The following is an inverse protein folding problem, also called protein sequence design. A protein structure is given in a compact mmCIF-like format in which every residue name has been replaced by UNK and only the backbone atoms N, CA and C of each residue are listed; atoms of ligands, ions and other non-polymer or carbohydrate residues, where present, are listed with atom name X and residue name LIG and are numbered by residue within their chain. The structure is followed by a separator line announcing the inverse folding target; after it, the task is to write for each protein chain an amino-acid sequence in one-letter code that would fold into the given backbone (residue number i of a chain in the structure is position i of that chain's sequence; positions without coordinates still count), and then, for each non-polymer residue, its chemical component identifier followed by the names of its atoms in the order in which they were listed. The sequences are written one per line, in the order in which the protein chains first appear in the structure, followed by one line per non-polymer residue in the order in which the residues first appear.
data_IF_724484997957
#
_entry.id   IF_724484997957
#
_cell.length_a   1.000
_cell.length_b   1.000
_cell.length_c   1.000
_cell.angle_alpha   90.00
_cell.angle_beta   90.00
_cell.angle_gamma   90.00
#
_symmetry.space_group_name_H-M   'P 1'
#
loop_
_entity.id
_entity.type
_entity.pdbx_description
1 polymer ?
2 non-polymer ?
3 non-polymer ?
4 water ?
#
# COMPACT_ATOMS: atom_id res chain seq x y z
N UNK A 4 5.62 -33.00 11.71
CA UNK A 4 5.46 -32.18 10.52
C UNK A 4 5.36 -30.70 10.88
N UNK A 5 5.96 -29.86 10.03
CA UNK A 5 5.79 -28.42 10.17
C UNK A 5 4.42 -28.01 9.67
N UNK A 6 3.87 -26.94 10.24
CA UNK A 6 2.55 -26.48 9.85
C UNK A 6 2.63 -25.25 8.98
N UNK A 7 1.96 -25.28 7.83
CA UNK A 7 1.96 -24.15 6.91
C UNK A 7 0.55 -23.66 6.63
N UNK A 8 0.40 -22.33 6.62
CA UNK A 8 -0.86 -21.69 6.24
C UNK A 8 -0.75 -21.06 4.87
N UNK A 9 -1.60 -21.49 3.96
CA UNK A 9 -1.70 -20.83 2.65
C UNK A 9 -2.90 -19.88 2.69
N UNK A 10 -2.62 -18.61 2.94
CA UNK A 10 -3.65 -17.59 3.06
C UNK A 10 -3.73 -16.79 1.77
N UNK A 11 -4.93 -16.67 1.21
CA UNK A 11 -5.07 -15.98 -0.07
C UNK A 11 -6.29 -15.08 -0.19
N UNK A 12 -6.20 -14.13 -1.12
CA UNK A 12 -7.37 -13.40 -1.57
C UNK A 12 -7.48 -13.52 -3.08
N UNK A 13 -8.61 -14.03 -3.55
CA UNK A 13 -8.85 -14.16 -4.97
C UNK A 13 -10.15 -13.46 -5.32
N UNK A 14 -10.09 -12.58 -6.32
CA UNK A 14 -11.26 -11.84 -6.76
C UNK A 14 -11.99 -12.57 -7.88
N UNK A 15 -11.23 -13.29 -8.70
CA UNK A 15 -11.79 -13.90 -9.91
C UNK A 15 -11.40 -15.37 -10.08
N UNK A 16 -10.84 -15.97 -9.05
CA UNK A 16 -10.53 -17.39 -9.06
C UNK A 16 -9.11 -17.77 -9.46
N UNK A 17 -8.37 -16.81 -9.99
CA UNK A 17 -6.99 -17.04 -10.42
C UNK A 17 -6.08 -17.35 -9.24
N UNK A 18 -6.01 -16.42 -8.30
CA UNK A 18 -5.15 -16.54 -7.14
C UNK A 18 -5.56 -17.72 -6.26
N UNK A 19 -6.83 -18.11 -6.34
CA UNK A 19 -7.27 -19.29 -5.61
C UNK A 19 -6.61 -20.55 -6.16
N UNK A 20 -6.59 -20.67 -7.48
CA UNK A 20 -5.96 -21.80 -8.14
C UNK A 20 -4.46 -21.81 -7.87
N UNK A 21 -3.84 -20.63 -7.96
CA UNK A 21 -2.42 -20.52 -7.62
C UNK A 21 -2.16 -20.97 -6.18
N UNK A 22 -3.07 -20.62 -5.29
CA UNK A 22 -2.96 -20.95 -3.87
C UNK A 22 -3.09 -22.45 -3.64
N UNK A 23 -4.03 -23.08 -4.34
CA UNK A 23 -4.20 -24.53 -4.26
C UNK A 23 -2.94 -25.24 -4.77
N UNK A 24 -2.37 -24.70 -5.85
CA UNK A 24 -1.13 -25.24 -6.39
C UNK A 24 -0.02 -25.18 -5.35
N UNK A 25 0.14 -24.00 -4.73
CA UNK A 25 1.15 -23.80 -3.71
C UNK A 25 0.96 -24.74 -2.52
N UNK A 26 -0.30 -24.92 -2.12
CA UNK A 26 -0.63 -25.80 -1.01
C UNK A 26 -0.27 -27.26 -1.32
N UNK A 27 -0.59 -27.69 -2.53
CA UNK A 27 -0.25 -29.05 -2.97
C UNK A 27 1.27 -29.24 -2.95
N UNK A 28 1.98 -28.28 -3.53
CA UNK A 28 3.43 -28.31 -3.55
C UNK A 28 4.00 -28.41 -2.14
N UNK A 29 3.38 -27.68 -1.21
CA UNK A 29 3.81 -27.68 0.18
C UNK A 29 3.54 -29.03 0.85
N UNK A 30 2.43 -29.67 0.48
CA UNK A 30 2.13 -31.01 0.98
C UNK A 30 3.17 -32.01 0.49
N UNK A 31 3.60 -31.82 -0.75
CA UNK A 31 4.65 -32.67 -1.32
C UNK A 31 6.00 -32.40 -0.65
N UNK A 32 6.08 -31.30 0.08
CA UNK A 32 7.29 -30.96 0.80
C UNK A 32 7.30 -31.51 2.23
N UNK A 33 6.26 -32.28 2.57
CA UNK A 33 6.19 -32.92 3.86
C UNK A 33 5.62 -32.05 4.96
N UNK A 34 4.87 -31.02 4.59
CA UNK A 34 4.29 -30.10 5.55
C UNK A 34 2.80 -30.31 5.72
N UNK A 35 2.29 -30.00 6.91
CA UNK A 35 0.84 -30.04 7.16
C UNK A 35 0.23 -28.71 6.74
N UNK A 36 -0.52 -28.72 5.65
CA UNK A 36 -0.96 -27.48 5.02
C UNK A 36 -2.44 -27.19 5.26
N UNK A 37 -2.73 -25.93 5.58
CA UNK A 37 -4.10 -25.47 5.74
C UNK A 37 -4.39 -24.31 4.80
N UNK A 38 -5.41 -24.47 3.96
CA UNK A 38 -5.76 -23.44 2.98
C UNK A 38 -6.89 -22.55 3.49
N UNK A 39 -6.63 -21.24 3.55
CA UNK A 39 -7.63 -20.29 4.00
C UNK A 39 -7.64 -19.00 3.19
N UNK A 40 -8.77 -18.29 3.25
CA UNK A 40 -8.92 -17.03 2.56
C UNK A 40 -9.27 -15.91 3.54
N UNK A 41 -8.97 -14.68 3.16
CA UNK A 41 -9.24 -13.52 4.01
C UNK A 41 -10.69 -13.09 3.93
N UNK A 42 -11.21 -12.49 5.02
CA UNK A 42 -12.58 -11.97 5.06
C UNK A 42 -12.83 -10.91 3.99
N UNK A 43 -14.11 -10.66 3.70
CA UNK A 43 -14.48 -9.65 2.73
C UNK A 43 -14.79 -8.33 3.43
N UNK A 44 -15.13 -7.31 2.65
CA UNK A 44 -15.42 -5.99 3.21
C UNK A 44 -16.89 -5.63 3.02
N UNK A 57 -14.29 -17.56 -5.42
CA UNK A 57 -15.14 -17.79 -4.25
C UNK A 57 -15.48 -19.27 -4.11
N UNK A 58 -14.81 -19.91 -3.16
CA UNK A 58 -15.14 -21.27 -2.81
C UNK A 58 -15.37 -21.34 -1.31
N UNK A 59 -16.63 -21.29 -0.91
CA UNK A 59 -17.01 -21.25 0.50
C UNK A 59 -16.68 -22.56 1.22
N UNK A 60 -16.17 -23.53 0.48
CA UNK A 60 -15.67 -24.76 1.07
C UNK A 60 -14.32 -24.45 1.73
N UNK A 61 -13.73 -23.34 1.32
CA UNK A 61 -12.51 -22.84 1.94
C UNK A 61 -12.82 -21.93 3.13
N UNK A 62 -12.34 -22.32 4.33
CA UNK A 62 -12.58 -21.58 5.57
C UNK A 62 -11.99 -20.17 5.55
N UNK A 63 -12.66 -19.25 6.23
CA UNK A 63 -12.18 -17.87 6.36
C UNK A 63 -11.22 -17.77 7.55
N UNK A 64 -10.10 -17.09 7.35
CA UNK A 64 -9.06 -17.00 8.38
C UNK A 64 -9.24 -15.82 9.32
N UNK A 65 -8.65 -15.95 10.50
CA UNK A 65 -8.61 -14.87 11.48
C UNK A 65 -7.18 -14.36 11.62
N UNK A 66 -7.02 -13.04 11.87
CA UNK A 66 -5.67 -12.46 12.01
C UNK A 66 -4.84 -13.08 13.13
N UNK A 67 -5.49 -13.50 14.21
CA UNK A 67 -4.78 -13.99 15.38
C UNK A 67 -4.29 -15.42 15.30
N UNK A 68 -4.72 -16.15 14.27
CA UNK A 68 -4.35 -17.55 14.14
C UNK A 68 -3.02 -17.74 13.40
N UNK A 69 -2.50 -16.66 12.85
CA UNK A 69 -1.26 -16.71 12.06
C UNK A 69 -0.07 -17.21 12.86
N UNK A 70 -0.13 -17.08 14.18
CA UNK A 70 0.96 -17.51 15.05
C UNK A 70 0.96 -19.03 15.25
N UNK A 71 -0.08 -19.69 14.76
CA UNK A 71 -0.22 -21.13 14.95
C UNK A 71 0.49 -21.95 13.87
N UNK A 72 1.16 -21.26 12.96
CA UNK A 72 1.84 -21.93 11.85
C UNK A 72 3.33 -21.65 11.83
N UNK A 73 4.11 -22.61 11.33
CA UNK A 73 5.55 -22.45 11.23
C UNK A 73 5.91 -21.65 9.98
N UNK A 74 5.06 -21.74 8.97
CA UNK A 74 5.27 -21.02 7.72
C UNK A 74 3.95 -20.47 7.19
N UNK A 75 4.03 -19.30 6.55
CA UNK A 75 2.85 -18.66 5.98
C UNK A 75 3.10 -18.18 4.56
N UNK A 76 2.31 -18.68 3.61
CA UNK A 76 2.39 -18.20 2.24
C UNK A 76 1.20 -17.30 1.92
N UNK A 77 1.48 -16.07 1.52
CA UNK A 77 0.44 -15.11 1.22
C UNK A 77 0.33 -14.83 -0.28
N UNK A 78 -0.86 -15.07 -0.82
CA UNK A 78 -1.12 -14.77 -2.22
C UNK A 78 -2.32 -13.86 -2.35
N UNK A 79 -2.22 -12.85 -3.21
CA UNK A 79 -3.31 -11.90 -3.34
C UNK A 79 -3.44 -11.36 -4.76
N UNK A 80 -4.69 -11.15 -5.17
CA UNK A 80 -4.97 -10.45 -6.43
C UNK A 80 -4.56 -8.99 -6.26
N UNK A 81 -4.23 -8.33 -7.36
CA UNK A 81 -3.77 -6.95 -7.29
C UNK A 81 -4.65 -6.01 -8.09
N UNK A 82 -4.67 -4.75 -7.68
CA UNK A 82 -5.42 -3.72 -8.37
C UNK A 82 -4.48 -2.59 -8.78
N UNK A 83 -4.38 -2.36 -10.09
CA UNK A 83 -3.43 -1.44 -10.70
C UNK A 83 -2.06 -1.40 -10.02
N UNK A 84 -1.53 -2.58 -9.69
CA UNK A 84 -0.18 -2.71 -9.18
C UNK A 84 -0.05 -2.69 -7.67
N UNK A 85 -1.14 -2.40 -6.98
CA UNK A 85 -1.10 -2.31 -5.52
C UNK A 85 -1.73 -3.53 -4.86
N UNK A 86 -1.53 -3.64 -3.55
CA UNK A 86 -2.16 -4.68 -2.75
C UNK A 86 -3.69 -4.59 -2.82
N UNK A 87 -4.35 -5.73 -2.80
CA UNK A 87 -5.79 -5.76 -2.62
C UNK A 87 -6.11 -5.27 -1.22
N UNK A 88 -7.15 -4.46 -1.08
CA UNK A 88 -7.50 -3.86 0.20
C UNK A 88 -7.85 -4.93 1.24
N UNK A 89 -8.37 -6.06 0.77
CA UNK A 89 -8.76 -7.15 1.65
C UNK A 89 -7.57 -7.72 2.42
N UNK A 90 -6.52 -8.08 1.69
CA UNK A 90 -5.32 -8.66 2.30
C UNK A 90 -4.64 -7.67 3.24
N UNK A 91 -4.53 -6.42 2.80
CA UNK A 91 -3.87 -5.39 3.60
C UNK A 91 -4.64 -5.11 4.89
N UNK A 92 -5.96 -5.02 4.77
CA UNK A 92 -6.82 -4.81 5.93
C UNK A 92 -6.74 -6.00 6.89
N UNK A 93 -6.59 -7.20 6.33
CA UNK A 93 -6.44 -8.39 7.16
C UNK A 93 -5.13 -8.33 7.94
N UNK A 94 -4.05 -8.01 7.24
CA UNK A 94 -2.73 -7.97 7.87
C UNK A 94 -2.59 -6.79 8.83
N UNK A 95 -3.43 -5.79 8.68
CA UNK A 95 -3.39 -4.60 9.56
C UNK A 95 -3.94 -4.88 10.95
N UNK A 96 -4.66 -5.99 11.11
CA UNK A 96 -5.24 -6.33 12.40
C UNK A 96 -4.40 -7.37 13.13
N UNK A 97 -3.11 -7.40 12.81
CA UNK A 97 -2.16 -8.30 13.48
C UNK A 97 -1.20 -7.52 14.37
N UNK A 98 -1.65 -6.37 14.88
CA UNK A 98 -0.84 -5.53 15.73
C UNK A 98 -0.40 -6.18 17.02
N UNK A 99 -1.28 -6.96 17.63
CA UNK A 99 -0.97 -7.67 18.87
C UNK A 99 0.13 -8.70 18.66
N UNK A 100 0.01 -9.46 17.58
CA UNK A 100 1.00 -10.47 17.23
C UNK A 100 2.37 -9.81 17.03
N UNK A 101 2.37 -8.64 16.40
CA UNK A 101 3.59 -7.90 16.19
C UNK A 101 4.18 -7.46 17.53
N UNK A 102 3.30 -6.98 18.42
CA UNK A 102 3.72 -6.51 19.73
C UNK A 102 4.39 -7.63 20.52
N UNK A 103 3.86 -8.85 20.36
CA UNK A 103 4.49 -10.01 20.99
C UNK A 103 5.77 -10.44 20.28
N UNK A 104 5.81 -10.22 18.97
CA UNK A 104 6.89 -10.75 18.16
C UNK A 104 6.60 -12.21 17.88
N UNK A 105 5.31 -12.51 17.73
CA UNK A 105 4.84 -13.89 17.60
C UNK A 105 5.23 -14.52 16.27
N UNK A 106 5.46 -13.71 15.26
CA UNK A 106 5.75 -14.22 13.92
C UNK A 106 7.22 -14.11 13.55
N UNK A 107 8.06 -13.75 14.52
CA UNK A 107 9.49 -13.63 14.28
C UNK A 107 10.12 -14.98 13.94
N UNK A 108 10.95 -14.99 12.90
CA UNK A 108 11.64 -16.19 12.42
C UNK A 108 10.72 -17.25 11.81
N UNK A 109 9.48 -16.87 11.54
CA UNK A 109 8.58 -17.75 10.79
C UNK A 109 8.81 -17.55 9.31
N UNK A 110 8.75 -18.63 8.54
CA UNK A 110 9.03 -18.55 7.11
C UNK A 110 7.84 -18.00 6.34
N UNK A 111 8.10 -17.04 5.45
CA UNK A 111 7.04 -16.44 4.68
C UNK A 111 7.39 -16.31 3.20
N UNK A 112 6.36 -16.19 2.37
CA UNK A 112 6.53 -16.02 0.93
C UNK A 112 5.30 -15.36 0.33
N UNK A 113 5.48 -14.66 -0.79
CA UNK A 113 4.40 -13.88 -1.39
C UNK A 113 4.18 -14.20 -2.87
N UNK A 114 2.92 -14.42 -3.23
CA UNK A 114 2.51 -14.52 -4.63
C UNK A 114 1.56 -13.38 -4.98
N UNK A 115 1.74 -12.80 -6.16
CA UNK A 115 0.86 -11.72 -6.63
C UNK A 115 0.33 -12.01 -8.03
N UNK A 116 -0.87 -11.52 -8.31
CA UNK A 116 -1.49 -11.73 -9.62
C UNK A 116 -1.99 -10.42 -10.21
N UNK A 117 -1.99 -10.34 -11.53
CA UNK A 117 -2.45 -9.13 -12.22
C UNK A 117 -3.64 -9.42 -13.14
N UNK A 118 -4.30 -10.56 -12.91
CA UNK A 118 -5.45 -10.94 -13.71
C UNK A 118 -6.66 -10.05 -13.40
N UNK A 123 2.17 -6.63 -14.40
CA UNK A 123 3.15 -6.61 -13.33
C UNK A 123 2.62 -5.94 -12.08
N UNK A 124 3.02 -6.49 -10.93
CA UNK A 124 2.59 -5.94 -9.64
C UNK A 124 3.74 -5.95 -8.64
N UNK A 125 4.79 -5.20 -8.96
CA UNK A 125 5.97 -5.15 -8.12
C UNK A 125 5.70 -4.42 -6.81
N UNK A 126 4.94 -3.34 -6.89
CA UNK A 126 4.61 -2.54 -5.71
C UNK A 126 3.82 -3.35 -4.69
N UNK A 127 2.91 -4.19 -5.17
CA UNK A 127 2.12 -5.05 -4.30
C UNK A 127 3.00 -6.05 -3.56
N UNK A 128 3.93 -6.66 -4.31
CA UNK A 128 4.90 -7.58 -3.75
C UNK A 128 5.72 -6.90 -2.67
N UNK A 129 6.17 -5.68 -2.96
CA UNK A 129 6.96 -4.90 -2.02
C UNK A 129 6.18 -4.57 -0.74
N UNK A 130 4.90 -4.23 -0.90
CA UNK A 130 4.07 -3.87 0.24
C UNK A 130 3.76 -5.06 1.14
N UNK A 131 3.33 -6.15 0.52
CA UNK A 131 3.04 -7.39 1.25
C UNK A 131 4.28 -7.87 1.99
N UNK A 132 5.41 -7.89 1.27
CA UNK A 132 6.67 -8.28 1.87
C UNK A 132 7.12 -7.29 2.94
N UNK A 133 6.64 -6.05 2.86
CA UNK A 133 6.95 -5.03 3.86
C UNK A 133 6.26 -5.40 5.16
N UNK A 134 4.95 -5.65 5.07
CA UNK A 134 4.18 -6.05 6.23
C UNK A 134 4.71 -7.35 6.84
N UNK A 135 5.13 -8.28 5.99
CA UNK A 135 5.68 -9.54 6.48
C UNK A 135 7.07 -9.36 7.12
N UNK A 136 7.86 -8.45 6.55
CA UNK A 136 9.20 -8.15 7.06
C UNK A 136 9.15 -7.54 8.46
N UNK A 137 8.23 -6.60 8.65
CA UNK A 137 8.16 -5.91 9.92
C UNK A 137 7.70 -6.84 11.06
N UNK A 138 7.19 -8.01 10.70
CA UNK A 138 6.88 -9.05 11.69
C UNK A 138 8.11 -9.89 12.00
N UNK A 139 9.20 -9.67 11.27
CA UNK A 139 10.43 -10.41 11.47
C UNK A 139 10.40 -11.78 10.82
N UNK A 140 9.48 -11.97 9.88
CA UNK A 140 9.38 -13.24 9.16
C UNK A 140 10.52 -13.41 8.16
N UNK A 141 11.03 -14.64 8.07
CA UNK A 141 12.06 -14.95 7.10
C UNK A 141 11.43 -15.11 5.72
N UNK A 142 11.92 -14.35 4.75
CA UNK A 142 11.28 -14.27 3.45
C UNK A 142 11.92 -15.18 2.41
N UNK A 143 11.08 -16.00 1.77
CA UNK A 143 11.52 -16.83 0.66
C UNK A 143 10.94 -16.29 -0.65
N UNK A 144 11.80 -15.73 -1.51
CA UNK A 144 11.37 -15.11 -2.76
C UNK A 144 11.09 -16.14 -3.86
N UNK A 145 10.76 -15.66 -5.04
CA UNK A 145 10.57 -16.53 -6.20
C UNK A 145 11.92 -17.00 -6.72
N UNK A 146 11.94 -18.15 -7.38
CA UNK A 146 13.16 -18.63 -8.02
C UNK A 146 13.14 -18.23 -9.49
N UNK A 147 13.54 -16.99 -9.74
CA UNK A 147 13.39 -16.35 -11.05
C UNK A 147 14.17 -17.08 -12.15
N UNK A 148 15.47 -17.25 -11.92
CA UNK A 148 16.36 -17.89 -12.87
C UNK A 148 15.88 -19.31 -13.15
N UNK A 149 15.44 -19.99 -12.10
CA UNK A 149 14.87 -21.33 -12.26
C UNK A 149 13.57 -21.29 -13.05
N UNK A 150 12.80 -20.23 -12.85
CA UNK A 150 11.49 -20.15 -13.48
C UNK A 150 11.60 -19.84 -14.98
N UNK A 151 12.71 -19.23 -15.39
CA UNK A 151 12.97 -19.10 -16.81
C UNK A 151 13.73 -20.31 -17.35
N UNK A 152 14.42 -21.02 -16.47
CA UNK A 152 15.06 -22.28 -16.84
C UNK A 152 14.01 -23.35 -17.11
N UNK A 153 12.86 -23.21 -16.46
CA UNK A 153 11.79 -24.20 -16.51
C UNK A 153 11.30 -24.47 -17.93
N UNK A 154 11.17 -23.42 -18.72
CA UNK A 154 10.74 -23.55 -20.10
C UNK A 154 11.67 -24.45 -20.88
N UNK A 155 12.97 -24.19 -20.74
CA UNK A 155 13.99 -24.99 -21.41
C UNK A 155 13.98 -26.43 -20.90
N UNK A 156 13.76 -26.59 -19.60
CA UNK A 156 13.69 -27.91 -18.99
C UNK A 156 12.54 -28.75 -19.57
N UNK A 157 11.34 -28.19 -19.59
CA UNK A 157 10.18 -28.92 -20.07
C UNK A 157 10.24 -29.10 -21.58
N UNK A 158 10.95 -28.20 -22.27
CA UNK A 158 11.22 -28.40 -23.69
C UNK A 158 12.10 -29.63 -23.89
N UNK A 159 13.15 -29.74 -23.07
CA UNK A 159 14.06 -30.88 -23.15
C UNK A 159 13.34 -32.19 -22.79
N UNK A 160 12.44 -32.11 -21.83
CA UNK A 160 11.71 -33.28 -21.38
C UNK A 160 10.68 -33.78 -22.39
N UNK A 161 10.26 -32.90 -23.28
CA UNK A 161 9.31 -33.25 -24.32
C UNK A 161 7.89 -32.77 -24.07
N UNK A 162 7.76 -31.69 -23.31
CA UNK A 162 6.45 -31.09 -23.05
C UNK A 162 6.58 -29.59 -22.81
N UNK A 163 6.77 -28.81 -23.89
CA UNK A 163 6.98 -27.37 -23.81
C UNK A 163 5.75 -26.60 -23.32
N UNK A 164 5.98 -25.47 -22.65
CA UNK A 164 4.90 -24.61 -22.19
C UNK A 164 4.30 -23.85 -23.37
N UNK A 165 3.05 -23.43 -23.23
CA UNK A 165 2.37 -22.71 -24.29
C UNK A 165 1.12 -22.00 -23.82
N UNK A 176 -6.85 -14.44 -16.15
CA UNK A 176 -8.17 -14.97 -15.82
C UNK A 176 -8.08 -16.46 -15.47
N UNK A 177 -7.18 -17.16 -16.15
CA UNK A 177 -6.96 -18.58 -15.86
C UNK A 177 -5.47 -18.91 -15.97
N UNK A 178 -4.88 -19.43 -14.88
CA UNK A 178 -3.44 -19.69 -14.78
C UNK A 178 -2.91 -20.75 -15.74
N UNK A 179 -1.77 -20.46 -16.38
CA UNK A 179 -1.13 -21.40 -17.30
C UNK A 179 -0.44 -22.51 -16.52
N UNK A 180 0.04 -23.51 -17.25
CA UNK A 180 0.74 -24.64 -16.63
C UNK A 180 2.04 -24.20 -15.96
N UNK A 181 2.75 -23.28 -16.59
CA UNK A 181 4.03 -22.79 -16.09
C UNK A 181 3.87 -22.05 -14.75
N UNK A 182 2.83 -21.23 -14.66
CA UNK A 182 2.56 -20.47 -13.45
C UNK A 182 2.18 -21.37 -12.30
N UNK A 183 1.37 -22.38 -12.58
CA UNK A 183 0.96 -23.35 -11.57
C UNK A 183 2.15 -24.17 -11.09
N UNK A 184 2.99 -24.60 -12.04
CA UNK A 184 4.21 -25.33 -11.69
C UNK A 184 5.12 -24.49 -10.82
N UNK A 185 5.21 -23.20 -11.14
CA UNK A 185 5.99 -22.26 -10.35
C UNK A 185 5.45 -22.14 -8.94
N UNK A 186 4.13 -22.09 -8.82
CA UNK A 186 3.47 -22.02 -7.51
C UNK A 186 3.75 -23.26 -6.68
N UNK A 187 3.63 -24.43 -7.31
CA UNK A 187 3.90 -25.71 -6.66
C UNK A 187 5.33 -25.76 -6.15
N UNK A 188 6.27 -25.44 -7.03
CA UNK A 188 7.68 -25.42 -6.70
C UNK A 188 7.96 -24.49 -5.53
N UNK A 189 7.34 -23.32 -5.57
CA UNK A 189 7.47 -22.34 -4.49
C UNK A 189 7.00 -22.93 -3.16
N UNK A 190 5.82 -23.53 -3.19
CA UNK A 190 5.27 -24.17 -1.99
C UNK A 190 6.19 -25.22 -1.41
N UNK A 191 6.68 -26.11 -2.24
CA UNK A 191 7.57 -27.18 -1.79
C UNK A 191 8.88 -26.62 -1.23
N UNK A 192 9.42 -25.61 -1.91
CA UNK A 192 10.65 -24.96 -1.47
C UNK A 192 10.50 -24.36 -0.08
N UNK A 193 9.43 -23.58 0.10
CA UNK A 193 9.13 -22.98 1.40
C UNK A 193 8.97 -24.06 2.47
N UNK A 194 8.26 -25.13 2.12
CA UNK A 194 8.05 -26.25 3.04
C UNK A 194 9.36 -26.87 3.51
N UNK A 195 10.24 -27.20 2.56
CA UNK A 195 11.50 -27.82 2.87
C UNK A 195 12.41 -26.91 3.69
N UNK A 196 12.41 -25.62 3.35
CA UNK A 196 13.18 -24.64 4.11
C UNK A 196 12.70 -24.58 5.56
N UNK A 197 11.39 -24.50 5.75
CA UNK A 197 10.78 -24.49 7.08
C UNK A 197 11.17 -25.73 7.87
N UNK A 198 11.06 -26.89 7.21
CA UNK A 198 11.44 -28.16 7.80
C UNK A 198 12.90 -28.14 8.26
N UNK A 199 13.75 -27.55 7.44
CA UNK A 199 15.17 -27.41 7.78
C UNK A 199 15.34 -26.51 8.99
N UNK A 200 14.49 -25.50 9.12
CA UNK A 200 14.57 -24.58 10.24
C UNK A 200 14.03 -25.17 11.54
N UNK A 201 13.18 -26.20 11.43
CA UNK A 201 12.66 -26.85 12.61
C UNK A 201 13.28 -28.22 12.85
N UNK A 202 14.04 -28.70 11.87
CA UNK A 202 14.70 -29.99 11.96
C UNK A 202 15.96 -30.07 11.13
N UNK B 4 -11.22 32.33 -9.33
CA UNK B 4 -10.30 31.58 -8.47
C UNK B 4 -10.34 30.08 -8.75
N UNK B 5 -9.18 29.45 -8.66
CA UNK B 5 -9.11 28.00 -8.76
C UNK B 5 -9.59 27.39 -7.44
N UNK B 6 -10.19 26.21 -7.52
CA UNK B 6 -10.72 25.55 -6.33
C UNK B 6 -9.80 24.42 -5.88
N UNK B 7 -9.43 24.42 -4.62
CA UNK B 7 -8.54 23.39 -4.09
C UNK B 7 -9.15 22.63 -2.91
N UNK B 8 -8.96 21.32 -2.91
CA UNK B 8 -9.37 20.48 -1.80
C UNK B 8 -8.16 20.02 -1.00
N UNK B 9 -8.15 20.35 0.29
CA UNK B 9 -7.14 19.82 1.20
C UNK B 9 -7.76 18.67 1.97
N UNK B 10 -7.49 17.46 1.51
CA UNK B 10 -8.07 16.24 2.10
C UNK B 10 -7.04 15.56 3.00
N UNK B 11 -7.42 15.24 4.24
CA UNK B 11 -6.46 14.66 5.16
C UNK B 11 -7.01 13.52 6.02
N UNK B 12 -6.09 12.68 6.50
CA UNK B 12 -6.39 11.75 7.57
C UNK B 12 -5.40 11.95 8.71
N UNK B 13 -5.92 12.22 9.90
CA UNK B 13 -5.06 12.39 11.06
C UNK B 13 -5.49 11.43 12.16
N UNK B 14 -4.51 10.69 12.69
CA UNK B 14 -4.80 9.73 13.75
C UNK B 14 -4.67 10.40 15.11
N UNK B 15 -3.78 11.37 15.21
CA UNK B 15 -3.51 12.03 16.49
C UNK B 15 -3.48 13.57 16.42
N UNK B 16 -3.91 14.16 15.31
CA UNK B 16 -4.00 15.61 15.21
C UNK B 16 -2.83 16.33 14.54
N UNK B 17 -1.74 15.60 14.30
CA UNK B 17 -0.55 16.17 13.66
C UNK B 17 -0.84 16.61 12.23
N UNK B 18 -1.28 15.65 11.42
CA UNK B 18 -1.58 15.88 10.00
C UNK B 18 -2.74 16.86 9.85
N UNK B 19 -3.58 16.97 10.88
CA UNK B 19 -4.65 17.96 10.86
C UNK B 19 -4.06 19.37 10.87
N UNK B 20 -3.08 19.58 11.75
CA UNK B 20 -2.41 20.86 11.85
C UNK B 20 -1.64 21.17 10.57
N UNK B 21 -0.94 20.16 10.06
CA UNK B 21 -0.24 20.30 8.77
C UNK B 21 -1.21 20.69 7.66
N UNK B 22 -2.40 20.09 7.68
CA UNK B 22 -3.42 20.33 6.68
C UNK B 22 -3.97 21.75 6.77
N UNK B 23 -4.18 22.22 7.99
CA UNK B 23 -4.63 23.60 8.19
C UNK B 23 -3.58 24.58 7.69
N UNK B 24 -2.31 24.26 7.95
CA UNK B 24 -1.21 25.08 7.46
C UNK B 24 -1.21 25.15 5.93
N UNK B 25 -1.31 23.98 5.30
CA UNK B 25 -1.35 23.90 3.83
C UNK B 25 -2.52 24.67 3.25
N UNK B 26 -3.68 24.53 3.87
CA UNK B 26 -4.89 25.23 3.43
C UNK B 26 -4.70 26.73 3.53
N UNK B 27 -4.10 27.19 4.63
CA UNK B 27 -3.81 28.60 4.81
C UNK B 27 -2.88 29.12 3.71
N UNK B 28 -1.79 28.38 3.49
CA UNK B 28 -0.85 28.74 2.44
C UNK B 28 -1.50 28.82 1.08
N UNK B 29 -2.41 27.89 0.81
CA UNK B 29 -3.12 27.86 -0.45
C UNK B 29 -4.08 29.04 -0.58
N UNK B 30 -4.68 29.46 0.53
CA UNK B 30 -5.53 30.64 0.54
C UNK B 30 -4.70 31.88 0.23
N UNK B 31 -3.48 31.91 0.76
CA UNK B 31 -2.55 33.01 0.48
C UNK B 31 -2.06 32.97 -0.97
N UNK B 32 -2.29 31.85 -1.64
CA UNK B 32 -1.92 31.71 -3.03
C UNK B 32 -3.02 32.13 -3.98
N UNK B 33 -4.11 32.66 -3.41
CA UNK B 33 -5.21 33.18 -4.20
C UNK B 33 -6.19 32.12 -4.62
N UNK B 34 -6.19 30.99 -3.91
CA UNK B 34 -7.08 29.89 -4.24
C UNK B 34 -8.24 29.77 -3.26
N UNK B 35 -9.37 29.26 -3.75
CA UNK B 35 -10.52 28.99 -2.89
C UNK B 35 -10.39 27.59 -2.32
N UNK B 36 -10.11 27.51 -1.02
CA UNK B 36 -9.72 26.26 -0.39
C UNK B 36 -10.81 25.64 0.48
N UNK B 37 -10.96 24.33 0.37
CA UNK B 37 -11.89 23.58 1.20
C UNK B 37 -11.15 22.50 1.97
N UNK B 38 -11.23 22.54 3.30
CA UNK B 38 -10.55 21.57 4.15
C UNK B 38 -11.48 20.43 4.54
N UNK B 39 -11.09 19.21 4.21
CA UNK B 39 -11.92 18.04 4.53
C UNK B 39 -11.10 16.83 4.97
N UNK B 40 -11.77 15.91 5.68
CA UNK B 40 -11.12 14.69 6.15
C UNK B 40 -11.84 13.45 5.63
N UNK B 41 -11.12 12.33 5.56
CA UNK B 41 -11.68 11.08 5.08
C UNK B 41 -12.47 10.37 6.17
N UNK B 42 -13.50 9.60 5.78
CA UNK B 42 -14.28 8.81 6.75
C UNK B 42 -13.45 7.74 7.47
N UNK B 43 -13.91 7.31 8.63
CA UNK B 43 -13.28 6.19 9.33
C UNK B 43 -14.05 4.90 9.07
N UNK B 44 -13.55 3.80 9.63
CA UNK B 44 -14.18 2.50 9.46
C UNK B 44 -14.73 1.98 10.78
N UNK B 57 -9.34 14.17 16.21
CA UNK B 57 -10.76 14.29 16.47
C UNK B 57 -11.31 15.71 16.29
N UNK B 58 -11.70 16.11 15.10
CA UNK B 58 -12.39 17.39 15.01
C UNK B 58 -13.60 17.22 14.08
N UNK B 59 -14.78 17.04 14.66
CA UNK B 59 -16.02 16.80 13.90
C UNK B 59 -16.54 18.08 13.22
N UNK B 60 -15.92 19.20 13.50
CA UNK B 60 -16.26 20.46 12.84
C UNK B 60 -15.68 20.51 11.44
N UNK B 61 -14.69 19.66 11.17
CA UNK B 61 -14.13 19.52 9.83
C UNK B 61 -14.98 18.53 9.04
N UNK B 62 -15.55 18.99 7.91
CA UNK B 62 -16.47 18.18 7.10
C UNK B 62 -15.82 16.91 6.56
N UNK B 63 -16.64 15.86 6.46
CA UNK B 63 -16.19 14.60 5.88
C UNK B 63 -16.40 14.62 4.36
N UNK B 64 -15.39 14.17 3.62
CA UNK B 64 -15.43 14.24 2.17
C UNK B 64 -16.03 12.99 1.53
N UNK B 65 -16.51 13.14 0.30
CA UNK B 65 -17.01 12.02 -0.48
C UNK B 65 -16.03 11.74 -1.61
N UNK B 66 -15.88 10.47 -2.00
CA UNK B 66 -14.95 10.11 -3.07
C UNK B 66 -15.26 10.80 -4.40
N UNK B 67 -16.55 11.02 -4.67
CA UNK B 67 -16.96 11.57 -5.95
C UNK B 67 -16.84 13.07 -6.10
N UNK B 68 -16.56 13.77 -5.01
CA UNK B 68 -16.50 15.22 -5.06
C UNK B 68 -15.11 15.71 -5.46
N UNK B 69 -14.14 14.80 -5.51
CA UNK B 69 -12.76 15.14 -5.82
C UNK B 69 -12.63 15.76 -7.22
N UNK B 70 -13.58 15.46 -8.09
CA UNK B 70 -13.56 15.97 -9.46
C UNK B 70 -14.02 17.42 -9.53
N UNK B 71 -14.52 17.94 -8.41
CA UNK B 71 -15.06 19.29 -8.36
C UNK B 71 -13.98 20.33 -8.04
N UNK B 72 -12.74 19.88 -7.92
CA UNK B 72 -11.64 20.77 -7.55
C UNK B 72 -10.57 20.82 -8.64
N UNK B 73 -9.89 21.95 -8.75
CA UNK B 73 -8.83 22.11 -9.73
C UNK B 73 -7.53 21.51 -9.22
N UNK B 74 -7.38 21.51 -7.89
CA UNK B 74 -6.19 20.96 -7.25
C UNK B 74 -6.57 20.20 -5.99
N UNK B 75 -5.82 19.14 -5.70
CA UNK B 75 -6.08 18.31 -4.51
C UNK B 75 -4.79 18.03 -3.75
N UNK B 76 -4.76 18.44 -2.49
CA UNK B 76 -3.62 18.12 -1.63
C UNK B 76 -4.00 17.03 -0.64
N UNK B 77 -3.26 15.92 -0.68
CA UNK B 77 -3.54 14.79 0.19
C UNK B 77 -2.49 14.64 1.28
N UNK B 78 -2.92 14.67 2.53
CA UNK B 78 -2.02 14.47 3.66
C UNK B 78 -2.54 13.34 4.54
N UNK B 79 -1.64 12.45 4.96
CA UNK B 79 -2.07 11.31 5.75
C UNK B 79 -1.04 10.88 6.79
N UNK B 80 -1.53 10.45 7.94
CA UNK B 80 -0.67 9.83 8.95
C UNK B 80 -0.22 8.48 8.43
N UNK B 81 0.92 8.01 8.92
CA UNK B 81 1.47 6.74 8.44
C UNK B 81 1.65 5.74 9.58
N UNK B 82 1.59 4.47 9.24
CA UNK B 82 1.84 3.40 10.21
C UNK B 82 2.94 2.48 9.71
N UNK B 83 4.01 2.41 10.50
CA UNK B 83 5.26 1.72 10.13
C UNK B 83 5.66 1.89 8.66
N UNK B 84 5.56 3.11 8.17
CA UNK B 84 6.06 3.45 6.85
C UNK B 84 5.07 3.36 5.70
N UNK B 85 3.89 2.81 5.98
CA UNK B 85 2.89 2.62 4.94
C UNK B 85 1.76 3.64 5.01
N UNK B 86 0.95 3.68 3.95
CA UNK B 86 -0.26 4.50 3.95
C UNK B 86 -1.20 4.09 5.07
N UNK B 87 -1.90 5.06 5.64
CA UNK B 87 -2.98 4.75 6.55
C UNK B 87 -4.10 4.09 5.76
N UNK B 88 -4.70 3.05 6.33
CA UNK B 88 -5.73 2.29 5.64
C UNK B 88 -6.93 3.14 5.27
N UNK B 89 -7.19 4.18 6.07
CA UNK B 89 -8.33 5.07 5.83
C UNK B 89 -8.22 5.79 4.50
N UNK B 90 -7.08 6.44 4.27
CA UNK B 90 -6.86 7.18 3.03
C UNK B 90 -6.87 6.28 1.81
N UNK B 91 -6.23 5.12 1.92
CA UNK B 91 -6.16 4.19 0.80
C UNK B 91 -7.54 3.64 0.47
N UNK B 92 -8.31 3.29 1.51
CA UNK B 92 -9.68 2.82 1.31
C UNK B 92 -10.55 3.89 0.70
N UNK B 93 -10.32 5.15 1.07
CA UNK B 93 -11.06 6.26 0.49
C UNK B 93 -10.74 6.41 -1.00
N UNK B 94 -9.45 6.39 -1.33
CA UNK B 94 -9.01 6.58 -2.70
C UNK B 94 -9.34 5.38 -3.58
N UNK B 95 -9.59 4.24 -2.96
CA UNK B 95 -9.96 3.03 -3.69
C UNK B 95 -11.39 3.09 -4.21
N UNK B 96 -12.15 4.04 -3.69
CA UNK B 96 -13.55 4.20 -4.10
C UNK B 96 -13.69 5.30 -5.14
N UNK B 97 -12.61 5.56 -5.87
CA UNK B 97 -12.62 6.55 -6.93
C UNK B 97 -12.48 5.86 -8.30
N UNK B 98 -12.92 4.62 -8.37
CA UNK B 98 -12.84 3.85 -9.59
C UNK B 98 -13.66 4.46 -10.72
N UNK B 99 -14.83 4.99 -10.38
CA UNK B 99 -15.67 5.65 -11.36
C UNK B 99 -15.01 6.88 -11.92
N UNK B 100 -14.44 7.69 -11.03
CA UNK B 100 -13.72 8.90 -11.43
C UNK B 100 -12.57 8.56 -12.35
N UNK B 101 -11.87 7.47 -12.04
CA UNK B 101 -10.76 7.03 -12.86
C UNK B 101 -11.25 6.61 -14.24
N UNK B 102 -12.34 5.85 -14.26
CA UNK B 102 -12.92 5.35 -15.51
C UNK B 102 -13.34 6.51 -16.40
N UNK B 103 -13.87 7.55 -15.77
CA UNK B 103 -14.24 8.76 -16.51
C UNK B 103 -13.00 9.57 -16.91
N UNK B 104 -11.95 9.49 -16.11
CA UNK B 104 -10.77 10.32 -16.29
C UNK B 104 -11.02 11.70 -15.76
N UNK B 105 -11.79 11.78 -14.68
CA UNK B 105 -12.24 13.05 -14.12
C UNK B 105 -11.11 13.86 -13.47
N UNK B 106 -10.05 13.19 -13.04
CA UNK B 106 -8.98 13.85 -12.31
C UNK B 106 -7.73 14.10 -13.16
N UNK B 107 -7.84 13.84 -14.45
CA UNK B 107 -6.71 14.04 -15.36
C UNK B 107 -6.33 15.52 -15.46
N UNK B 108 -5.03 15.79 -15.37
CA UNK B 108 -4.46 17.14 -15.42
C UNK B 108 -4.84 18.02 -14.24
N UNK B 109 -5.37 17.43 -13.19
CA UNK B 109 -5.58 18.16 -11.94
C UNK B 109 -4.30 18.15 -11.12
N UNK B 110 -4.01 19.27 -10.48
CA UNK B 110 -2.77 19.40 -9.72
C UNK B 110 -2.88 18.69 -8.38
N UNK B 111 -1.88 17.89 -8.05
CA UNK B 111 -1.88 17.15 -6.80
C UNK B 111 -0.57 17.22 -6.05
N UNK B 112 -0.64 16.96 -4.74
CA UNK B 112 0.55 16.96 -3.90
C UNK B 112 0.30 16.09 -2.65
N UNK B 113 1.37 15.54 -2.09
CA UNK B 113 1.24 14.62 -0.96
C UNK B 113 2.09 15.02 0.24
N UNK B 114 1.49 15.01 1.43
CA UNK B 114 2.22 15.15 2.68
C UNK B 114 2.08 13.88 3.50
N UNK B 115 3.18 13.45 4.13
CA UNK B 115 3.13 12.28 5.00
C UNK B 115 3.74 12.59 6.37
N UNK B 116 3.20 11.96 7.41
CA UNK B 116 3.69 12.16 8.77
C UNK B 116 3.88 10.84 9.52
N UNK B 117 4.82 10.85 10.46
CA UNK B 117 5.09 9.68 11.28
C UNK B 117 4.85 9.98 12.75
N UNK B 123 10.75 7.92 9.10
CA UNK B 123 10.61 8.08 7.66
C UNK B 123 9.47 7.27 7.10
N UNK B 124 8.78 7.83 6.11
CA UNK B 124 7.65 7.15 5.48
C UNK B 124 7.66 7.36 3.97
N UNK B 125 8.73 6.91 3.32
CA UNK B 125 8.88 7.08 1.88
C UNK B 125 7.90 6.21 1.11
N UNK B 126 7.69 4.98 1.59
CA UNK B 126 6.79 4.03 0.94
C UNK B 126 5.36 4.56 0.87
N UNK B 127 4.92 5.22 1.95
CA UNK B 127 3.59 5.80 1.99
C UNK B 127 3.43 6.88 0.93
N UNK B 128 4.46 7.74 0.85
CA UNK B 128 4.51 8.79 -0.16
C UNK B 128 4.41 8.19 -1.55
N UNK B 129 5.18 7.13 -1.79
CA UNK B 129 5.20 6.45 -3.08
C UNK B 129 3.84 5.85 -3.43
N UNK B 130 3.16 5.27 -2.44
CA UNK B 130 1.87 4.63 -2.67
C UNK B 130 0.77 5.66 -2.96
N UNK B 131 0.71 6.70 -2.13
CA UNK B 131 -0.26 7.77 -2.33
C UNK B 131 -0.05 8.44 -3.69
N UNK B 132 1.20 8.75 -4.00
CA UNK B 132 1.53 9.34 -5.30
C UNK B 132 1.26 8.37 -6.43
N UNK B 133 1.25 7.07 -6.14
CA UNK B 133 0.93 6.05 -7.13
C UNK B 133 -0.55 6.15 -7.50
N UNK B 134 -1.39 6.14 -6.46
CA UNK B 134 -2.82 6.29 -6.66
C UNK B 134 -3.18 7.60 -7.36
N UNK B 135 -2.48 8.68 -7.00
CA UNK B 135 -2.74 9.97 -7.63
C UNK B 135 -2.24 10.00 -9.08
N UNK B 136 -1.12 9.33 -9.34
CA UNK B 136 -0.55 9.28 -10.68
C UNK B 136 -1.45 8.53 -11.65
N UNK B 137 -2.00 7.41 -11.20
CA UNK B 137 -2.84 6.60 -12.08
C UNK B 137 -4.15 7.29 -12.44
N UNK B 138 -4.48 8.37 -11.72
CA UNK B 138 -5.60 9.22 -12.07
C UNK B 138 -5.19 10.25 -13.12
N UNK B 139 -3.89 10.29 -13.42
CA UNK B 139 -3.36 11.23 -14.39
C UNK B 139 -3.18 12.61 -13.83
N UNK B 140 -3.13 12.71 -12.49
CA UNK B 140 -2.94 14.00 -11.84
C UNK B 140 -1.52 14.50 -11.98
N UNK B 141 -1.39 15.80 -12.19
CA UNK B 141 -0.07 16.44 -12.24
C UNK B 141 0.48 16.60 -10.83
N UNK B 142 1.67 16.04 -10.59
CA UNK B 142 2.21 15.95 -9.24
C UNK B 142 3.19 17.07 -8.89
N UNK B 143 2.94 17.73 -7.76
CA UNK B 143 3.85 18.72 -7.23
C UNK B 143 4.54 18.20 -5.97
N UNK B 144 5.85 17.95 -6.05
CA UNK B 144 6.62 17.40 -4.93
C UNK B 144 7.03 18.46 -3.90
N UNK B 145 7.76 18.04 -2.89
CA UNK B 145 8.32 18.96 -1.90
C UNK B 145 9.49 19.73 -2.49
N UNK B 146 9.77 20.91 -1.96
CA UNK B 146 10.94 21.67 -2.36
C UNK B 146 12.07 21.39 -1.39
N UNK B 147 12.77 20.28 -1.61
CA UNK B 147 13.74 19.75 -0.66
C UNK B 147 14.92 20.69 -0.42
N UNK B 148 15.56 21.13 -1.50
CA UNK B 148 16.71 22.03 -1.39
C UNK B 148 16.29 23.32 -0.69
N UNK B 149 15.09 23.78 -1.01
CA UNK B 149 14.54 24.95 -0.35
C UNK B 149 14.26 24.66 1.12
N UNK B 150 13.89 23.41 1.40
CA UNK B 150 13.54 23.02 2.77
C UNK B 150 14.77 22.92 3.66
N UNK B 151 15.94 22.71 3.05
CA UNK B 151 17.17 22.85 3.83
C UNK B 151 17.68 24.29 3.82
N UNK B 152 17.30 25.05 2.80
CA UNK B 152 17.65 26.46 2.74
C UNK B 152 16.91 27.27 3.80
N UNK B 153 15.73 26.80 4.19
CA UNK B 153 14.86 27.53 5.10
C UNK B 153 15.49 27.82 6.45
N UNK B 154 16.19 26.83 7.01
CA UNK B 154 16.85 27.00 8.29
C UNK B 154 17.85 28.13 8.27
N UNK B 155 18.70 28.15 7.25
CA UNK B 155 19.68 29.21 7.08
C UNK B 155 19.00 30.55 6.83
N UNK B 156 17.91 30.52 6.08
CA UNK B 156 17.15 31.74 5.78
C UNK B 156 16.63 32.39 7.06
N UNK B 157 15.92 31.61 7.87
CA UNK B 157 15.33 32.14 9.09
C UNK B 157 16.41 32.46 10.13
N UNK B 158 17.55 31.79 10.02
CA UNK B 158 18.70 32.15 10.86
C UNK B 158 19.20 33.55 10.47
N UNK B 159 19.30 33.80 9.18
CA UNK B 159 19.73 35.11 8.71
C UNK B 159 18.73 36.19 9.10
N UNK B 160 17.44 35.83 9.07
CA UNK B 160 16.39 36.76 9.38
C UNK B 160 16.32 37.14 10.85
N UNK B 161 16.88 36.29 11.70
CA UNK B 161 16.90 36.56 13.13
C UNK B 161 15.89 35.76 13.92
N UNK B 162 15.50 34.61 13.40
CA UNK B 162 14.57 33.73 14.10
C UNK B 162 14.82 32.27 13.75
N UNK B 163 15.88 31.67 14.34
CA UNK B 163 16.26 30.30 14.05
C UNK B 163 15.21 29.29 14.51
N UNK B 164 15.10 28.16 13.81
CA UNK B 164 14.18 27.11 14.20
C UNK B 164 14.71 26.37 15.43
N UNK B 165 13.80 25.75 16.18
CA UNK B 165 14.16 25.02 17.38
C UNK B 165 14.89 23.73 17.08
N UNK B 176 4.65 14.93 17.69
CA UNK B 176 3.28 15.01 18.20
C UNK B 176 2.57 16.29 17.75
N UNK B 177 3.34 17.35 17.60
CA UNK B 177 2.85 18.63 17.10
C UNK B 177 3.90 19.19 16.17
N UNK B 178 3.50 19.54 14.93
CA UNK B 178 4.45 19.95 13.91
C UNK B 178 5.24 21.17 14.33
N UNK B 179 6.54 21.16 14.07
CA UNK B 179 7.40 22.27 14.43
C UNK B 179 7.13 23.45 13.49
N UNK B 180 7.73 24.59 13.80
CA UNK B 180 7.54 25.79 13.01
C UNK B 180 8.04 25.58 11.59
N UNK B 181 9.15 24.85 11.47
CA UNK B 181 9.76 24.56 10.17
C UNK B 181 8.83 23.70 9.32
N UNK B 182 8.24 22.68 9.93
CA UNK B 182 7.34 21.78 9.23
C UNK B 182 6.05 22.47 8.80
N UNK B 183 5.51 23.32 9.68
CA UNK B 183 4.31 24.08 9.37
C UNK B 183 4.56 25.09 8.24
N UNK B 184 5.71 25.76 8.31
CA UNK B 184 6.11 26.69 7.26
C UNK B 184 6.27 25.96 5.93
N UNK B 185 6.84 24.77 6.00
CA UNK B 185 6.99 23.93 4.82
C UNK B 185 5.64 23.56 4.22
N UNK B 186 4.69 23.23 5.09
CA UNK B 186 3.34 22.90 4.65
C UNK B 186 2.67 24.09 3.97
N UNK B 187 2.80 25.26 4.57
CA UNK B 187 2.25 26.49 4.01
C UNK B 187 2.85 26.78 2.64
N UNK B 188 4.18 26.72 2.55
CA UNK B 188 4.89 26.96 1.31
C UNK B 188 4.43 26.00 0.22
N UNK B 189 4.28 24.73 0.60
CA UNK B 189 3.80 23.70 -0.33
C UNK B 189 2.42 24.05 -0.86
N UNK B 190 1.52 24.39 0.06
CA UNK B 190 0.16 24.78 -0.31
C UNK B 190 0.10 25.94 -1.28
N UNK B 191 0.83 27.00 -0.96
CA UNK B 191 0.84 28.19 -1.81
C UNK B 191 1.45 27.88 -3.18
N UNK B 192 2.51 27.08 -3.19
CA UNK B 192 3.16 26.68 -4.43
C UNK B 192 2.19 25.95 -5.35
N UNK B 193 1.51 24.94 -4.79
CA UNK B 193 0.51 24.19 -5.53
C UNK B 193 -0.59 25.12 -6.05
N UNK B 194 -1.04 26.04 -5.20
CA UNK B 194 -2.06 27.00 -5.57
C UNK B 194 -1.66 27.83 -6.79
N UNK B 195 -0.47 28.42 -6.73
CA UNK B 195 0.02 29.26 -7.82
C UNK B 195 0.21 28.47 -9.11
N UNK B 196 0.73 27.25 -8.99
CA UNK B 196 0.90 26.39 -10.15
C UNK B 196 -0.44 26.10 -10.83
N UNK B 197 -1.42 25.75 -10.01
CA UNK B 197 -2.77 25.50 -10.50
C UNK B 197 -3.36 26.72 -11.20
N UNK B 198 -3.20 27.88 -10.57
CA UNK B 198 -3.67 29.15 -11.14
C UNK B 198 -3.04 29.41 -12.50
N UNK B 199 -1.74 29.16 -12.62
CA UNK B 199 -1.05 29.32 -13.89
C UNK B 199 -1.54 28.33 -14.93
N UNK B 200 -1.91 27.12 -14.49
CA UNK B 200 -2.39 26.10 -15.40
C UNK B 200 -3.82 26.35 -15.85
N UNK B 201 -4.55 27.16 -15.10
CA UNK B 201 -5.93 27.49 -15.45
C UNK B 201 -6.09 28.92 -15.96
N UNK B 202 -5.01 29.69 -15.90
CA UNK B 202 -5.05 31.07 -16.35
C UNK B 202 -4.32 31.24 -17.67
X LIG C 1 4.98 -0.56 14.88
X LIG C 1 6.26 -0.06 14.92
X LIG C 1 6.54 0.79 15.75
X LIG C 1 7.20 -0.51 14.01
X LIG C 1 6.87 -1.48 13.09
X LIG C 1 7.71 -1.88 12.29
X LIG C 1 5.57 -1.98 13.06
X LIG C 1 5.21 -2.95 12.13
X LIG C 1 3.92 -3.44 12.11
X LIG C 1 3.56 -4.40 11.19
X LIG C 1 2.26 -4.90 11.17
X LIG C 1 1.87 -5.94 10.17
X LIG C 1 1.32 -4.44 12.08
X LIG C 1 -0.07 -4.97 12.07
X LIG C 1 1.69 -3.47 13.02
X LIG C 1 2.99 -2.97 13.03
X LIG C 1 3.34 -2.00 13.95
X LIG C 1 4.63 -1.52 13.97
X LIG C 1 2.37 -1.47 14.97
X LIG C 1 1.58 -0.30 14.41
X LIG C 1 2.42 0.54 13.66
X LIG C 1 0.94 0.53 15.53
X LIG C 1 1.92 1.37 16.11
X LIG C 1 0.29 -0.33 16.61
X LIG C 1 -0.51 -1.33 16.04
X LIG C 1 -0.60 0.55 17.50
X LIG C 1 -1.18 1.53 16.67
X LIG C 1 -2.26 2.57 17.25
X LIG C 1 -2.13 2.61 18.76
X LIG C 1 -1.98 3.93 16.68
X LIG C 1 -3.66 2.14 16.87
X LIG D 1 -7.68 -13.32 -8.80
X LIG E 1 -7.48 0.36 -13.74
X LIG E 1 -6.55 0.18 -14.75
X LIG E 1 -6.76 -0.64 -15.64
X LIG E 1 -5.38 0.91 -14.76
X LIG E 1 -5.14 1.84 -13.76
X LIG E 1 -4.10 2.50 -13.77
X LIG E 1 -6.08 2.02 -12.74
X LIG E 1 -5.83 2.94 -11.74
X LIG E 1 -6.76 3.12 -10.73
X LIG E 1 -6.52 4.06 -9.73
X LIG E 1 -7.44 4.23 -8.70
X LIG E 1 -7.17 5.23 -7.62
X LIG E 1 -8.62 3.49 -8.70
X LIG E 1 -9.63 3.68 -7.60
X LIG E 1 -8.86 2.57 -9.70
X LIG E 1 -7.93 2.37 -10.73
X LIG E 1 -8.17 1.45 -11.73
X LIG E 1 -7.24 1.28 -12.73
X LIG E 1 -9.43 0.65 -11.74
X LIG E 1 -9.23 -0.60 -10.87
X LIG E 1 -8.08 -1.28 -11.29
X LIG E 1 -10.44 -1.54 -10.97
X LIG E 1 -10.44 -2.17 -12.23
X LIG E 1 -11.76 -0.82 -10.74
X LIG E 1 -11.81 -0.33 -9.43
X LIG E 1 -12.88 -1.83 -10.95
X LIG E 1 -12.28 -3.09 -10.74
X LIG E 1 -13.04 -4.28 -9.99
X LIG E 1 -12.15 -5.50 -10.10
X LIG E 1 -13.26 -3.91 -8.55
X LIG E 1 -14.36 -4.58 -10.67
X LIG F 1 -1.56 12.44 12.71
#
# INVERSE_FOLDING_TARGET
SNAMVKMLVLYYSAYGYMEQMAKAAAEGAREGGAEVTLKRVPELVPEEVAKASHYKIDQEVPIATPGELADYDAIIIGTATRYGMMASQMKNFLDQTGGLWAKGALINKVGSVMVSTATQHGGAELALISTQWQMQHHGMIIVPLSYAYREQMGNDVVRGGAPYGMTTTADGDGSRQPSAQELDGARFQGRRVAEITAKLHG
SNAMVKMLVLYYSAYGYMEQMAKAAAEGAREGGAEVTLKRVPELVPEEVAKASHYKIDQEVPIATPGELADYDAIIIGTATRYGMMASQMKNFLDQTGGLWAKGALINKVGSVMVSTATQHGGAELALISTQWQMQHHGMIIVPLSYAYREQMGNDVVRGGAPYGMTTTADGDGSRQPSAQELDGARFQGRRVAEITAKLHG
FMN N1 C2 O2 N3 C4 O4 C4A N5 C5A C6 C7 C7M C8 C8M C9 C9A N10 C10 C1' C2' O2' C3' O3' C4' O4' C5' O5' P O1P O2P O3P
CL CL
FMN N1 C2 O2 N3 C4 O4 C4A N5 C5A C6 C7 C7M C8 C8M C9 C9A N10 C10 C1' C2' O2' C3' O3' C4' O4' C5' O5' P O1P O2P O3P
CL CL
#
